data_IF_676387683322
#
_entry.id   IF_676387683322
#
_cell.length_a   1.000
_cell.length_b   1.000
_cell.length_c   1.000
_cell.angle_alpha   90.00
_cell.angle_beta   90.00
_cell.angle_gamma   90.00
#
_symmetry.space_group_name_H-M   'P 1'
#
loop_
_entity.id
_entity.type
_entity.pdbx_description
1 polymer ?
#
# COMPACT_ATOMS: atom_id res chain seq x y z
N UNK A 1 19.26 -13.92 -4.10
CA UNK A 1 18.49 -13.62 -4.64
C UNK A 1 18.77 -11.80 -4.41
N UNK A 2 18.80 -11.39 -5.49
CA UNK A 2 19.67 -9.99 -5.76
C UNK A 2 18.85 -8.80 -5.62
N UNK A 3 19.11 -8.02 -4.44
CA UNK A 3 18.58 -7.30 -3.95
C UNK A 3 17.34 -6.29 -5.35
N UNK A 4 16.64 -6.05 -5.06
CA UNK A 4 15.89 -5.29 -6.12
C UNK A 4 15.87 -3.93 -5.88
N UNK A 5 16.54 -3.19 -7.00
CA UNK A 5 16.44 -1.74 -6.54
C UNK A 5 15.11 -1.47 -6.10
N UNK A 6 14.82 -0.14 -4.92
CA UNK A 6 13.86 0.61 -4.83
C UNK A 6 13.00 1.11 -5.64
N UNK A 7 13.44 1.14 -6.75
CA UNK A 7 12.98 2.05 -8.30
C UNK A 7 12.08 0.70 -9.08
N UNK A 8 12.91 -0.31 -8.80
CA UNK A 8 11.82 -1.77 -9.38
C UNK A 8 11.18 -2.41 -8.68
N UNK A 9 11.30 -2.34 -7.32
CA UNK A 9 10.26 -2.63 -5.92
C UNK A 9 9.25 -1.99 -6.17
N UNK A 10 9.47 -0.42 -6.35
CA UNK A 10 8.43 0.10 -6.71
C UNK A 10 7.46 0.24 -7.88
N UNK A 11 8.06 -0.15 -8.87
CA UNK A 11 7.62 -0.67 -10.65
C UNK A 11 6.73 -1.39 -10.12
N UNK A 12 7.52 -2.88 -9.29
CA UNK A 12 6.38 -4.61 -8.92
C UNK A 12 5.37 -3.76 -8.33
N UNK A 13 5.38 -3.40 -7.41
CA UNK A 13 4.18 -2.49 -6.29
C UNK A 13 3.15 -2.00 -7.25
N UNK A 14 3.48 -1.48 -8.00
CA UNK A 14 2.21 -0.47 -8.57
C UNK A 14 1.84 -1.11 -10.01
N UNK A 15 2.37 -2.09 -10.88
CA UNK A 15 2.11 -3.27 -11.43
C UNK A 15 1.10 -4.21 -11.09
N UNK A 16 1.51 -4.61 -9.85
CA UNK A 16 0.65 -5.70 -9.19
C UNK A 16 -0.79 -4.93 -8.11
N UNK A 17 -0.44 -3.93 -8.00
CA UNK A 17 -2.10 -3.15 -7.31
C UNK A 17 -2.84 -2.46 -8.61
N UNK A 18 -2.39 -2.81 -10.12
CA UNK A 18 -3.16 -2.55 -11.09
C UNK A 18 -3.80 -4.09 -11.42
N UNK A 19 -3.07 -4.81 -11.19
CA UNK A 19 -4.14 -6.38 -11.45
C UNK A 19 -4.74 -6.68 -10.33
N UNK A 20 -4.11 -6.11 -9.18
CA UNK A 20 -5.57 -6.92 -7.92
C UNK A 20 -6.17 -5.96 -7.45
N UNK A 21 -6.11 -4.65 -8.75
CA UNK A 21 -7.54 -3.71 -8.19
C UNK A 21 -7.14 -2.71 -7.10
N UNK A 22 -5.90 -2.36 -6.36
CA UNK A 22 -5.52 -1.94 -5.17
C UNK A 22 -5.49 -0.05 -5.29
N UNK A 23 -6.41 0.30 -5.39
CA UNK A 23 -5.99 1.54 -6.14
C UNK A 23 -5.96 2.91 -4.68
N UNK A 24 -6.22 2.24 -3.31
CA UNK A 24 -5.51 3.41 -2.42
C UNK A 24 -3.94 2.53 -1.74
N UNK A 25 -4.07 1.56 -1.95
CA UNK A 25 -2.51 0.54 -1.74
C UNK A 25 -1.39 1.42 -2.40
N UNK A 26 -1.78 1.56 -4.17
CA UNK A 26 -1.38 2.25 -5.14
C UNK A 26 -0.56 3.82 -4.51
N UNK A 27 -1.46 4.66 -4.25
CA UNK A 27 -1.38 5.99 -3.84
C UNK A 27 -0.66 6.04 -2.76
N UNK A 28 -0.95 4.98 -1.83
CA UNK A 28 -0.69 5.37 -0.19
C UNK A 28 0.82 4.68 0.21
N UNK A 29 1.23 3.55 -0.36
CA UNK A 29 2.15 2.55 0.12
C UNK A 29 3.43 3.11 0.16
N UNK A 30 3.61 4.28 -1.17
CA UNK A 30 4.95 5.25 -0.76
C UNK A 30 5.02 6.04 0.72
N UNK A 31 4.14 7.18 0.85
CA UNK A 31 4.06 8.09 1.83
C UNK A 31 3.78 7.03 3.07
N UNK A 32 2.99 6.05 3.47
CA UNK A 32 2.79 5.23 4.46
C UNK A 32 3.97 4.55 4.58
N UNK A 33 4.84 4.30 3.68
CA UNK A 33 6.17 3.96 4.31
C UNK A 33 7.07 4.35 4.74
N UNK A 34 7.33 5.74 4.09
CA UNK A 34 8.06 7.06 4.82
C UNK A 34 7.53 7.12 6.26
N UNK A 35 6.55 7.20 6.22
CA UNK A 35 5.54 7.39 7.55
C UNK A 35 6.01 6.04 8.78
N UNK A 36 6.39 5.21 8.00
CA UNK A 36 6.75 3.74 8.78
C UNK A 36 8.14 3.74 9.28
N UNK A 37 8.73 4.57 8.46
CA UNK A 37 10.23 4.90 8.54
C UNK A 37 10.47 5.82 9.90
N UNK A 38 9.57 7.07 9.95
CA UNK A 38 9.83 7.80 10.73
C UNK A 38 9.41 7.25 12.35
N UNK A 39 8.09 6.54 12.04
CA UNK A 39 7.52 5.58 13.10
C UNK A 39 8.22 4.80 13.65
N UNK A 40 8.96 4.20 12.97
CA UNK A 40 9.80 2.79 13.24
C UNK A 40 9.20 1.65 13.52
N UNK A 41 8.10 1.63 12.36
CA UNK A 41 7.02 0.68 12.49
C UNK A 41 7.54 -0.89 11.79
N UNK A 42 7.61 -2.21 12.03
CA UNK A 42 7.80 -3.09 11.35
C UNK A 42 7.49 -3.18 10.39
N UNK A 43 7.96 -3.95 9.54
CA UNK A 43 7.61 -4.16 7.86
C UNK A 43 5.90 -4.79 7.82
N UNK A 44 5.62 -5.78 8.93
CA UNK A 44 4.28 -6.44 9.50
C UNK A 44 3.54 -5.34 9.76
N UNK A 45 3.86 -4.48 10.42
CA UNK A 45 3.16 -3.03 10.30
C UNK A 45 2.63 -2.19 9.31
N UNK A 46 4.06 -1.49 8.69
CA UNK A 46 3.57 -1.12 7.43
C UNK A 46 2.70 -1.77 6.76
N UNK A 47 2.82 -3.06 6.52
CA UNK A 47 1.93 -4.08 5.71
C UNK A 47 0.79 -4.04 6.43
N UNK A 48 0.12 -3.59 7.34
CA UNK A 48 -1.18 -3.82 8.13
C UNK A 48 -2.01 -2.53 7.99
N UNK A 49 -1.10 -1.28 7.82
CA UNK A 49 -1.58 0.19 7.66
C UNK A 49 -2.16 0.29 6.21
N UNK A 50 -1.31 -0.15 5.37
CA UNK A 50 -1.54 0.39 4.12
C UNK A 50 -2.73 -1.11 3.08
N UNK A 51 -2.77 -2.10 4.17
CA UNK A 51 -4.04 -2.86 3.82
C UNK A 51 -5.44 -2.84 4.43
N UNK A 52 -5.38 -2.24 5.84
CA UNK A 52 -6.24 -1.22 6.26
C UNK A 52 -6.53 -0.51 5.95
N UNK A 53 -5.77 0.82 4.87
CA UNK A 53 -6.69 1.77 4.31
C UNK A 53 -7.15 1.46 3.04
N UNK A 54 -6.53 0.44 2.21
CA UNK A 54 -7.30 0.04 1.35
C UNK A 54 -8.86 -0.72 1.36
N UNK A 55 -9.19 -1.23 2.82
CA UNK A 55 -10.45 -1.86 3.24
C UNK A 55 -11.17 -0.52 4.09
N UNK A 56 -10.59 -0.15 4.17
CA UNK A 56 -11.80 1.29 4.86
C UNK A 56 -12.08 1.79 3.49
N UNK A 57 -11.27 2.36 2.87
CA UNK A 57 -11.65 3.03 1.51
C UNK A 57 -12.69 2.23 0.30
N UNK A 58 -12.64 0.86 0.68
CA UNK A 58 -13.77 0.18 -0.13
C UNK A 58 -14.76 -0.15 0.43
N UNK A 59 -14.67 0.15 2.43
CA UNK A 59 -16.04 -0.12 3.11
C UNK A 59 -16.77 1.21 2.71
N UNK A 60 -16.13 2.43 2.50
CA UNK A 60 -16.82 3.63 2.77
C UNK A 60 -17.22 3.78 1.03
N UNK A 61 -16.72 3.24 -0.01
CA UNK A 61 -17.34 3.66 -1.65
C UNK A 61 -18.62 2.22 -0.70
N UNK A 62 -18.48 1.41 -0.72
CA UNK A 62 -19.55 0.32 -0.64
C UNK A 62 -21.03 1.02 0.30
N UNK A 63 -20.62 1.76 1.29
CA UNK A 63 -21.67 2.51 2.07
C UNK A 63 -22.13 3.49 1.53
N UNK A 64 -21.75 4.62 0.23
CA UNK A 64 -22.08 5.78 -0.45
C UNK A 64 -22.40 4.97 -1.75
N UNK A 65 -22.34 3.59 -1.88
CA UNK A 65 -23.44 3.48 -2.98
C UNK A 65 -24.84 2.84 -1.78
N UNK A 66 -25.08 2.61 -1.18
CA UNK A 66 -26.12 1.98 -0.54
C UNK A 66 -27.25 3.22 0.02
#
# INVERSE_FOLDING_TARGET
MSPVTEAAAEAAIGAACRELHLPTVRSEAGPLADAALRERLSHRGYLAEVLSAEVDQRGERRRIRR
#
